data_IF_637420772780
#
_entry.id   IF_637420772780
#
_cell.length_a   1.000
_cell.length_b   1.000
_cell.length_c   1.000
_cell.angle_alpha   90.00
_cell.angle_beta   90.00
_cell.angle_gamma   90.00
#
_symmetry.space_group_name_H-M   'P 1'
#
loop_
_entity.id
_entity.type
_entity.pdbx_description
1 polymer ?
#
# COMPACT_ATOMS: atom_id res chain seq x y z
N UNK A 1 11.45 -4.33 -40.97
CA UNK A 1 10.74 -3.91 -40.11
C UNK A 1 11.24 -4.77 -38.60
N UNK A 2 11.76 -3.60 -37.30
CA UNK A 2 12.30 -4.78 -36.05
C UNK A 2 10.91 -5.68 -35.83
N UNK A 3 11.32 -6.80 -35.67
CA UNK A 3 10.72 -8.13 -35.20
C UNK A 3 10.90 -8.09 -33.96
N UNK A 4 9.57 -8.60 -32.98
CA UNK A 4 9.56 -7.92 -31.47
C UNK A 4 9.30 -9.86 -31.04
N UNK A 5 9.73 -10.56 -30.32
CA UNK A 5 9.26 -11.78 -29.55
C UNK A 5 7.85 -11.44 -28.95
N UNK A 6 7.81 -10.63 -27.97
CA UNK A 6 6.71 -9.54 -27.28
C UNK A 6 6.59 -8.32 -26.99
N UNK A 7 5.27 -8.31 -27.05
CA UNK A 7 4.32 -7.05 -26.80
C UNK A 7 4.30 -7.11 -25.57
N UNK A 8 4.64 -5.82 -24.52
CA UNK A 8 4.25 -5.73 -23.31
C UNK A 8 3.45 -4.52 -23.00
N UNK A 9 2.51 -4.73 -22.37
CA UNK A 9 1.01 -3.21 -22.15
C UNK A 9 1.28 -3.16 -20.93
N UNK A 10 1.96 -1.84 -20.35
CA UNK A 10 2.40 -1.44 -19.33
C UNK A 10 4.02 -1.33 -18.82
N UNK A 11 4.71 -0.27 -18.46
CA UNK A 11 5.71 -0.12 -18.33
C UNK A 11 5.69 0.14 -17.04
N UNK A 12 5.22 -0.19 -15.85
CA UNK A 12 5.03 -0.16 -14.78
C UNK A 12 5.79 -1.56 -13.80
N UNK A 13 6.11 -1.87 -12.77
CA UNK A 13 7.12 -2.74 -12.09
C UNK A 13 7.22 -4.41 -12.72
N UNK A 14 5.67 -4.72 -12.73
CA UNK A 14 5.29 -6.46 -13.63
C UNK A 14 5.70 -6.26 -14.99
N UNK A 15 5.13 -5.09 -15.50
CA UNK A 15 6.12 -4.86 -17.36
C UNK A 15 7.61 -5.34 -17.33
N UNK A 16 7.80 -4.01 -16.37
CA UNK A 16 9.78 -4.15 -16.08
C UNK A 16 10.44 -5.57 -16.06
N UNK A 17 9.74 -6.50 -14.80
CA UNK A 17 10.19 -7.88 -14.59
C UNK A 17 10.19 -8.42 -15.47
N UNK A 18 8.91 -8.70 -16.27
CA UNK A 18 8.48 -9.29 -17.46
C UNK A 18 9.61 -8.93 -18.50
N UNK A 19 9.95 -7.33 -18.81
CA UNK A 19 10.78 -7.30 -20.15
C UNK A 19 12.15 -7.84 -19.31
N UNK A 20 12.55 -7.91 -18.58
CA UNK A 20 13.87 -7.89 -17.54
C UNK A 20 14.35 -9.78 -18.09
N UNK A 21 13.54 -10.19 -17.33
CA UNK A 21 13.34 -12.31 -17.35
C UNK A 21 13.56 -12.24 -19.05
N UNK A 22 12.52 -11.97 -20.10
CA UNK A 22 12.77 -12.28 -20.88
C UNK A 22 13.75 -11.91 -21.88
N UNK A 23 14.45 -10.56 -21.51
CA UNK A 23 15.20 -10.69 -21.85
C UNK A 23 16.79 -11.44 -21.79
N UNK A 24 16.81 -11.80 -20.21
CA UNK A 24 17.96 -12.84 -20.20
C UNK A 24 17.98 -13.94 -20.92
N UNK A 25 16.61 -14.35 -21.39
CA UNK A 25 16.12 -15.77 -22.51
C UNK A 25 16.56 -15.24 -23.56
N UNK A 26 16.99 -13.71 -24.24
CA UNK A 26 17.43 -13.42 -25.41
C UNK A 26 16.00 -13.27 -26.10
N UNK A 27 14.92 -12.64 -25.62
CA UNK A 27 14.29 -12.60 -26.35
C UNK A 27 13.43 -10.96 -26.73
N UNK A 28 13.03 -10.58 -27.64
CA UNK A 28 13.22 -9.14 -27.94
C UNK A 28 11.67 -8.65 -27.56
N UNK A 29 11.62 -7.47 -27.16
CA UNK A 29 10.66 -7.14 -26.32
C UNK A 29 10.19 -5.34 -26.45
N UNK A 30 9.25 -5.21 -26.86
CA UNK A 30 8.83 -3.96 -27.14
C UNK A 30 7.39 -4.13 -25.58
N UNK A 31 7.74 -2.54 -24.75
CA UNK A 31 7.15 -2.10 -23.99
C UNK A 31 6.76 -1.08 -24.18
N UNK A 32 5.02 -0.68 -23.80
CA UNK A 32 4.18 0.10 -24.20
C UNK A 32 3.66 0.42 -23.32
N UNK A 33 3.25 1.96 -22.77
CA UNK A 33 3.10 2.47 -21.58
C UNK A 33 1.80 3.76 -22.34
N UNK A 34 0.60 3.91 -21.67
CA UNK A 34 -0.39 5.42 -21.71
C UNK A 34 0.18 6.04 -21.28
N UNK A 35 0.94 5.98 -20.47
CA UNK A 35 1.48 7.57 -19.47
C UNK A 35 2.57 7.98 -20.17
N UNK A 36 3.14 8.82 -20.25
CA UNK A 36 4.39 9.56 -20.41
C UNK A 36 5.72 9.51 -20.07
N UNK A 37 5.53 8.37 -18.96
CA UNK A 37 6.92 8.27 -18.21
C UNK A 37 6.62 6.22 -17.97
N UNK A 38 7.73 6.27 -17.26
CA UNK A 38 7.72 4.40 -17.08
C UNK A 38 7.29 4.75 -15.21
N UNK A 39 7.63 3.00 -14.95
CA UNK A 39 7.04 2.82 -13.64
C UNK A 39 6.46 3.04 -12.80
N UNK A 40 4.39 3.18 -13.69
CA UNK A 40 3.49 3.12 -13.48
C UNK A 40 3.38 4.15 -11.55
N UNK A 41 2.78 2.92 -10.87
CA UNK A 41 1.82 3.56 -9.62
C UNK A 41 3.24 3.79 -9.04
N UNK A 42 4.64 3.03 -9.46
CA UNK A 42 6.13 3.46 -8.59
C UNK A 42 6.50 4.50 -9.16
N UNK A 43 6.08 5.16 -9.96
CA UNK A 43 6.93 6.43 -10.81
C UNK A 43 7.30 7.26 -9.18
N UNK A 44 8.13 7.73 -9.46
CA UNK A 44 9.04 8.42 -8.58
C UNK A 44 9.69 9.51 -9.38
N UNK A 45 9.53 11.33 -9.01
CA UNK A 45 10.82 12.02 -9.44
C UNK A 45 11.15 12.84 -8.61
N UNK A 46 12.61 13.09 -8.66
CA UNK A 46 13.09 14.14 -7.88
C UNK A 46 13.48 15.33 -8.39
N UNK A 47 12.61 15.92 -6.92
CA UNK A 47 12.55 17.50 -6.63
C UNK A 47 13.16 18.38 -5.85
N UNK A 48 14.12 19.20 -6.28
CA UNK A 48 14.92 20.00 -4.72
C UNK A 48 15.80 18.70 -3.97
N UNK A 49 16.00 17.28 -4.37
CA UNK A 49 16.79 16.14 -3.93
C UNK A 49 15.93 15.25 -2.98
N UNK A 50 14.38 15.69 -3.18
CA UNK A 50 13.52 14.67 -2.33
C UNK A 50 12.77 13.73 -3.84
N UNK A 51 12.75 12.47 -3.53
CA UNK A 51 12.20 11.62 -4.09
C UNK A 51 10.88 11.67 -3.87
N UNK A 52 9.65 12.03 -4.74
CA UNK A 52 8.67 12.45 -4.45
C UNK A 52 7.88 11.02 -5.35
N UNK A 53 6.61 10.23 -4.09
CA UNK A 53 6.11 9.51 -4.90
C UNK A 53 4.56 9.60 -5.74
N UNK A 54 5.33 10.10 -6.82
CA UNK A 54 3.63 10.85 -7.35
C UNK A 54 2.04 10.36 -7.38
N UNK A 55 2.05 9.09 -7.29
CA UNK A 55 1.13 8.26 -7.06
C UNK A 55 0.62 7.67 -6.12
N UNK A 56 1.27 8.08 -4.47
CA UNK A 56 1.24 7.74 -3.19
C UNK A 56 2.40 7.27 -2.86
N UNK A 57 2.41 6.89 -1.25
CA UNK A 57 3.92 6.44 -0.79
C UNK A 57 3.81 4.47 -1.18
N UNK A 58 4.85 4.43 -1.38
CA UNK A 58 4.88 2.94 -1.55
C UNK A 58 6.54 2.24 -0.62
N UNK A 59 6.29 1.53 0.08
CA UNK A 59 7.20 1.29 1.10
C UNK A 59 6.96 -0.61 0.30
N UNK A 60 8.16 -0.63 -0.09
CA UNK A 60 8.63 -1.84 -0.09
C UNK A 60 8.98 -3.25 0.80
N UNK A 61 8.11 -4.08 0.95
CA UNK A 61 8.27 -5.36 2.32
C UNK A 61 7.88 -6.97 1.88
N UNK A 62 8.67 -7.46 2.50
CA UNK A 62 8.36 -8.93 2.10
C UNK A 62 8.92 -9.65 3.27
N UNK A 63 8.45 -11.01 3.60
CA UNK A 63 9.21 -11.91 4.09
C UNK A 63 9.61 -12.76 2.97
N UNK A 64 9.59 -13.32 2.06
CA UNK A 64 10.12 -13.74 1.02
C UNK A 64 11.95 -13.35 0.85
N UNK A 65 12.81 -14.01 1.29
CA UNK A 65 14.25 -13.77 0.73
C UNK A 65 14.34 -13.68 -0.34
N UNK A 66 14.02 -14.35 -1.66
CA UNK A 66 14.21 -14.66 -2.59
C UNK A 66 13.88 -13.31 -3.62
N UNK A 67 12.15 -12.97 -3.20
CA UNK A 67 11.98 -11.37 -3.45
C UNK A 67 12.93 -10.21 -3.30
N UNK A 68 13.10 -10.35 -1.95
CA UNK A 68 14.32 -9.28 -1.35
C UNK A 68 15.71 -9.39 -2.41
N UNK A 69 16.39 -10.76 -2.13
CA UNK A 69 17.32 -10.84 -2.73
C UNK A 69 17.19 -10.30 -4.53
N UNK A 70 16.50 -10.57 -4.86
CA UNK A 70 15.76 -10.58 -6.61
C UNK A 70 15.73 -8.98 -6.85
N UNK A 71 14.93 -7.59 -5.54
CA UNK A 71 15.24 -6.49 -5.91
C UNK A 71 16.18 -5.88 -5.04
N UNK A 72 17.08 -6.27 -4.51
CA UNK A 72 18.63 -6.09 -4.33
C UNK A 72 19.89 -5.88 -5.36
N UNK A 73 19.09 -6.62 -6.70
CA UNK A 73 19.73 -6.23 -7.84
C UNK A 73 20.04 -4.78 -8.62
N UNK A 74 19.10 -4.03 -8.24
CA UNK A 74 18.38 -3.17 -9.11
C UNK A 74 18.85 -1.97 -8.32
N UNK A 75 18.40 -2.02 -6.73
CA UNK A 75 18.85 -1.01 -5.66
C UNK A 75 19.35 -1.32 -4.81
N UNK A 76 20.06 -0.69 -3.69
CA UNK A 76 20.30 -0.53 -2.57
C UNK A 76 18.90 -0.31 -1.52
N UNK A 77 18.00 -0.66 -0.92
CA UNK A 77 17.19 -0.29 0.27
C UNK A 77 17.65 0.10 1.26
N UNK A 78 16.86 1.55 2.10
CA UNK A 78 16.98 1.70 3.43
C UNK A 78 16.47 1.26 4.39
N UNK A 79 16.93 1.68 5.82
CA UNK A 79 16.47 1.12 6.68
C UNK A 79 15.08 1.19 7.34
N UNK A 80 14.27 2.11 6.20
CA UNK A 80 13.02 2.55 6.42
C UNK A 80 11.95 2.14 7.17
N UNK A 81 11.69 1.99 8.55
CA UNK A 81 10.48 1.20 9.23
C UNK A 81 9.17 2.14 9.06
N UNK A 82 8.21 1.58 8.36
CA UNK A 82 6.97 1.97 8.22
C UNK A 82 6.00 2.47 9.60
N UNK A 83 5.86 3.00 9.92
CA UNK A 83 5.39 3.52 11.18
C UNK A 83 4.38 4.63 11.56
N UNK A 84 3.47 4.40 10.24
CA UNK A 84 2.38 5.42 10.07
C UNK A 84 1.74 6.46 11.86
N UNK A 85 1.24 7.28 11.57
CA UNK A 85 0.77 8.58 12.65
C UNK A 85 -0.55 8.95 12.03
N UNK A 86 -1.80 8.58 12.98
CA UNK A 86 -3.26 8.60 13.16
C UNK A 86 -3.23 10.13 13.91
N UNK A 87 -4.14 11.39 12.60
CA UNK A 87 -4.40 12.53 13.49
C UNK A 87 -5.72 12.37 14.04
N UNK A 88 -5.89 12.77 14.75
CA UNK A 88 -7.51 12.63 15.41
C UNK A 88 -8.03 14.38 15.92
N UNK A 89 -8.49 15.28 15.55
CA UNK A 89 -8.48 16.41 16.27
C UNK A 89 -6.79 16.74 16.59
N UNK A 90 -6.80 16.99 18.01
CA UNK A 90 -5.35 17.39 18.72
C UNK A 90 -4.60 16.11 19.13
N UNK A 91 -4.99 14.49 18.72
CA UNK A 91 -4.73 13.95 19.48
C UNK A 91 -3.52 12.99 18.21
N UNK A 92 -2.83 12.16 18.71
CA UNK A 92 -1.80 12.03 17.79
C UNK A 92 -1.95 9.90 18.34
N UNK A 93 -1.55 9.29 17.47
CA UNK A 93 -2.31 7.65 17.15
C UNK A 93 -1.02 6.95 16.66
N UNK A 94 -0.52 6.25 17.29
CA UNK A 94 0.41 4.85 16.40
C UNK A 94 -0.76 3.88 15.64
N UNK A 95 -0.30 4.02 14.48
CA UNK A 95 -0.54 2.68 13.56
C UNK A 95 0.32 1.62 13.51
N UNK A 96 -0.04 0.15 13.16
CA UNK A 96 -1.39 -0.71 13.26
C UNK A 96 -1.62 -0.12 15.09
N UNK A 97 -2.84 -0.37 14.88
CA UNK A 97 -3.89 -0.48 16.17
C UNK A 97 -2.72 -1.46 17.25
N UNK A 98 -2.41 -0.89 17.69
CA UNK A 98 -1.39 -2.21 18.99
C UNK A 98 -1.30 -1.23 20.35
N UNK A 99 -0.62 -1.71 21.44
CA UNK A 99 -0.40 -1.26 22.40
C UNK A 99 -0.65 -0.24 22.68
N UNK A 100 0.88 1.00 22.03
CA UNK A 100 0.43 2.25 21.98
C UNK A 100 -0.31 3.38 21.54
N UNK A 101 -0.79 2.69 20.80
CA UNK A 101 -2.56 3.29 20.15
C UNK A 101 -3.52 3.02 21.64
N UNK A 102 -3.52 2.36 21.84
CA UNK A 102 -4.86 1.58 23.18
C UNK A 102 -4.35 2.45 24.82
N UNK A 103 -2.91 2.57 24.88
CA UNK A 103 -2.75 3.36 25.87
C UNK A 103 -2.63 4.56 25.86
N UNK A 104 -2.68 4.82 24.76
CA UNK A 104 -2.78 6.65 24.57
C UNK A 104 -4.43 6.73 24.13
N UNK A 105 -4.84 6.03 23.81
CA UNK A 105 -6.57 6.22 23.49
C UNK A 105 -7.62 6.16 25.35
N UNK A 106 -6.28 5.25 26.09
CA UNK A 106 -7.72 4.60 27.56
C UNK A 106 -7.04 5.02 28.68
N UNK A 107 -5.21 4.82 28.50
CA UNK A 107 -4.74 5.48 29.84
C UNK A 107 -4.29 3.92 30.46
N UNK A 108 -4.59 2.90 29.55
CA UNK A 108 -4.07 1.44 29.93
C UNK A 108 -2.78 0.85 29.39
N UNK A 109 -2.05 -0.26 29.92
CA UNK A 109 -0.99 -0.97 29.71
C UNK A 109 -0.93 -2.11 29.97
N UNK A 110 -1.73 -2.64 30.06
CA UNK A 110 -1.54 -4.57 29.38
C UNK A 110 -2.62 -5.01 28.66
N UNK A 111 -2.63 -5.60 27.71
CA UNK A 111 -3.64 -6.37 26.72
C UNK A 111 -4.77 -6.59 27.30
N UNK A 112 -5.01 -7.19 28.62
CA UNK A 112 -6.32 -7.40 28.72
C UNK A 112 -7.11 -6.57 29.25
N UNK A 113 -6.81 -5.28 29.37
CA UNK A 113 -7.54 -3.90 29.65
C UNK A 113 -7.68 -3.64 28.33
N UNK A 114 -6.86 -3.70 27.44
CA UNK A 114 -7.19 -3.17 26.14
C UNK A 114 -8.68 -4.42 25.38
N UNK A 115 -8.40 -5.61 25.45
CA UNK A 115 -9.39 -6.32 24.84
C UNK A 115 -10.51 -6.38 25.88
N UNK A 116 -10.51 -5.75 26.90
CA UNK A 116 -11.82 -5.93 28.17
C UNK A 116 -12.31 -4.61 27.66
N UNK A 117 -11.95 -3.38 27.24
CA UNK A 117 -12.51 -2.23 26.49
C UNK A 117 -13.29 -2.28 25.38
N UNK A 118 -12.47 -2.81 24.52
CA UNK A 118 -12.91 -3.39 23.17
C UNK A 118 -14.13 -4.17 22.80
N UNK A 119 -14.08 -5.42 23.87
CA UNK A 119 -15.22 -6.40 24.48
C UNK A 119 -16.76 -5.61 24.87
N UNK A 120 -16.41 -4.70 25.96
CA UNK A 120 -17.42 -3.96 26.65
C UNK A 120 -17.82 -2.89 25.57
N UNK A 121 -17.28 -2.01 24.87
CA UNK A 121 -17.63 -1.01 23.25
C UNK A 121 -18.54 -1.90 22.07
N UNK A 122 -17.97 -3.39 22.22
CA UNK A 122 -18.70 -4.01 20.86
C UNK A 122 -20.00 -4.76 21.43
N UNK A 123 -20.52 -4.97 22.83
CA UNK A 123 -21.53 -5.69 23.14
C UNK A 123 -22.78 -4.30 23.84
N UNK A 124 -22.06 -3.00 23.62
CA UNK A 124 -22.29 -2.21 23.74
C UNK A 124 -23.73 -1.63 22.67
N UNK A 125 -22.74 -1.71 21.20
CA UNK A 125 -23.41 -1.63 20.13
C UNK A 125 -24.95 -2.04 19.82
N UNK A 126 -24.89 -3.56 20.74
CA UNK A 126 -26.26 -3.98 20.55
C UNK A 126 -25.80 -5.25 18.72
N UNK A 127 -24.86 -4.65 18.28
CA UNK A 127 -24.49 -5.64 16.84
C UNK A 127 -24.35 -6.49 16.52
N UNK A 128 -25.39 -7.66 16.20
CA UNK A 128 -25.15 -9.15 15.81
C UNK A 128 -24.85 -9.36 14.10
N UNK A 129 -25.36 -8.37 13.37
CA UNK A 129 -24.99 -9.12 11.99
C UNK A 129 -24.94 -7.47 11.32
N UNK A 130 -23.67 -7.03 11.06
CA UNK A 130 -23.52 -5.67 10.55
C UNK A 130 -24.01 -5.73 9.11
N UNK A 131 -24.57 -4.39 8.76
CA UNK A 131 -25.29 -4.05 7.50
C UNK A 131 -24.03 -3.35 6.51
N UNK A 132 -23.44 -2.75 7.23
CA UNK A 132 -22.89 -1.61 6.56
C UNK A 132 -21.55 -1.70 6.80
N UNK A 133 -20.43 -0.78 6.63
CA UNK A 133 -18.84 -0.60 7.11
C UNK A 133 -19.20 0.34 8.30
N UNK A 134 -19.66 0.68 8.94
CA UNK A 134 -19.88 1.53 10.32
C UNK A 134 -20.38 0.46 11.31
N UNK A 135 -21.42 -0.08 11.20
CA UNK A 135 -22.00 -1.20 12.01
C UNK A 135 -20.56 -2.34 11.83
N UNK A 136 -19.95 -2.59 10.80
CA UNK A 136 -19.01 -3.28 10.88
C UNK A 136 -17.59 -3.21 12.18
N UNK A 137 -17.57 -2.02 11.94
CA UNK A 137 -16.44 -1.15 12.38
C UNK A 137 -16.47 -0.94 13.67
N UNK A 138 -17.90 -0.92 14.47
CA UNK A 138 -18.45 -0.75 15.56
C UNK A 138 -18.05 -2.23 16.30
N UNK A 139 -18.62 -3.14 15.26
CA UNK A 139 -18.69 -4.58 15.74
C UNK A 139 -17.48 -5.11 15.85
N UNK A 140 -16.73 -4.74 15.21
CA UNK A 140 -14.79 -5.25 15.45
C UNK A 140 -14.51 -4.54 16.19
N UNK A 141 -14.30 -3.21 16.78
CA UNK A 141 -13.23 -2.50 17.14
C UNK A 141 -14.02 -1.34 18.31
N UNK A 142 -15.31 -1.33 18.18
CA UNK A 142 -16.18 -0.21 19.24
C UNK A 142 -15.87 0.69 18.91
N UNK A 143 -16.70 1.64 19.84
CA UNK A 143 -17.02 3.10 19.27
C UNK A 143 -15.61 3.85 19.16
N UNK A 144 -15.10 3.93 20.22
CA UNK A 144 -13.56 5.02 19.68
C UNK A 144 -12.51 4.71 19.04
N UNK A 145 -12.34 3.35 18.38
CA UNK A 145 -11.19 3.41 17.20
C UNK A 145 -12.13 3.26 16.41
N UNK A 146 -13.80 3.11 15.79
CA UNK A 146 -14.29 3.79 15.00
C UNK A 146 -14.19 5.22 14.48
N UNK A 147 -14.88 5.91 15.60
CA UNK A 147 -14.93 7.74 15.25
C UNK A 147 -12.83 8.13 15.37
N UNK A 148 -12.12 7.65 15.91
CA UNK A 148 -10.90 8.18 16.00
C UNK A 148 -10.09 7.85 14.87
N UNK A 149 -10.65 6.58 14.06
CA UNK A 149 -9.57 6.16 13.42
C UNK A 149 -10.03 5.73 12.06
N UNK A 150 -11.15 5.00 11.83
CA UNK A 150 -11.54 4.72 10.83
C UNK A 150 -12.45 5.50 10.07
N UNK A 151 -13.73 6.06 10.95
CA UNK A 151 -14.83 7.10 10.04
C UNK A 151 -14.03 7.84 9.58
N UNK A 152 -13.41 9.16 9.96
CA UNK A 152 -13.06 9.97 9.12
C UNK A 152 -11.95 9.72 7.61
N UNK A 153 -10.67 8.78 8.06
CA UNK A 153 -9.90 8.23 6.91
C UNK A 153 -10.87 7.78 5.61
N UNK A 154 -11.67 6.57 6.26
CA UNK A 154 -12.46 5.95 5.20
C UNK A 154 -13.80 7.09 4.43
N UNK A 155 -13.94 7.65 5.02
CA UNK A 155 -15.16 8.79 4.73
C UNK A 155 -14.58 9.38 3.49
N UNK A 156 -13.36 9.79 3.66
CA UNK A 156 -12.45 10.83 2.91
C UNK A 156 -11.99 10.23 1.63
N UNK A 157 -11.54 8.75 2.05
CA UNK A 157 -11.05 7.89 0.94
C UNK A 157 -11.96 7.31 -0.30
N UNK A 158 -13.20 7.58 0.04
CA UNK A 158 -14.43 6.91 -0.62
C UNK A 158 -15.46 7.84 -1.07
N UNK A 159 -14.94 9.33 -0.29
CA UNK A 159 -16.27 10.33 -0.37
C UNK A 159 -17.60 9.78 -0.15
N UNK A 160 -18.00 9.19 0.53
CA UNK A 160 -18.78 8.55 0.79
C UNK A 160 -19.38 8.29 2.97
N UNK A 161 -20.36 8.52 3.13
CA UNK A 161 -20.46 7.86 4.81
C UNK A 161 -20.43 6.38 4.74
N UNK A 162 -19.60 6.14 6.26
CA UNK A 162 -19.57 4.78 6.23
C UNK A 162 -21.08 3.34 6.33
N UNK A 163 -21.65 4.61 6.66
CA UNK A 163 -23.04 3.99 6.65
C UNK A 163 -23.67 3.79 5.31
N UNK A 164 -23.06 4.31 3.91
CA UNK A 164 -23.08 3.60 2.57
C UNK A 164 -22.22 2.63 2.11
N UNK A 165 -21.34 2.42 2.80
CA UNK A 165 -20.63 1.59 2.42
C UNK A 165 -20.72 0.53 2.80
N UNK A 166 -20.42 -0.45 1.94
CA UNK A 166 -20.37 -2.34 2.65
C UNK A 166 -19.68 -2.95 3.64
N UNK A 167 -20.12 -3.33 4.06
CA UNK A 167 -19.47 -3.97 5.63
C UNK A 167 -18.02 -4.96 4.73
N UNK A 168 -18.53 -5.69 4.14
CA UNK A 168 -16.69 -6.17 3.71
C UNK A 168 -15.72 -5.90 3.23
N UNK A 169 -15.50 -4.22 3.07
CA UNK A 169 -14.98 -3.10 3.21
C UNK A 169 -13.80 -3.54 4.19
N UNK A 170 -14.73 -3.40 5.24
CA UNK A 170 -13.43 -3.94 7.03
C UNK A 170 -13.62 -5.23 7.31
N UNK A 171 -13.34 -6.24 6.40
CA UNK A 171 -13.55 -7.58 7.17
C UNK A 171 -12.85 -7.90 7.96
N UNK A 172 -11.95 -7.44 8.96
CA UNK A 172 -10.86 -7.66 10.04
C UNK A 172 -10.45 -6.06 10.50
N UNK A 173 -9.99 -5.98 11.86
CA UNK A 173 -9.06 -4.92 11.80
C UNK A 173 -8.01 -5.57 12.39
N UNK A 174 -6.76 -5.79 12.20
CA UNK A 174 -5.49 -6.02 12.30
C UNK A 174 -5.53 -6.19 13.97
N UNK A 175 -5.91 -5.90 14.54
CA UNK A 175 -5.38 -5.39 16.24
C UNK A 175 -4.17 -6.36 16.85
N UNK A 176 -3.14 -5.87 17.40
CA UNK A 176 -1.81 -6.04 17.65
C UNK A 176 -1.80 -5.79 18.95
N UNK A 177 -1.97 -6.69 20.00
CA UNK A 177 -1.30 -6.37 21.66
C UNK A 177 -0.01 -6.46 21.67
N UNK A 178 0.53 -5.80 21.38
CA UNK A 178 1.70 -5.55 21.79
C UNK A 178 2.05 -3.95 21.31
N UNK A 179 3.42 -3.72 22.04
CA UNK A 179 4.27 -2.53 21.94
C UNK A 179 4.95 -2.55 20.42
N UNK A 180 4.10 -2.25 19.27
CA UNK A 180 5.03 -2.55 18.48
C UNK A 180 4.45 -1.75 17.13
N UNK A 181 5.23 -0.22 16.69
CA UNK A 181 4.81 0.89 15.97
C UNK A 181 5.04 -0.18 14.31
N UNK A 182 5.69 -1.20 13.91
CA UNK A 182 6.04 -1.57 12.88
C UNK A 182 4.71 -1.79 11.96
N UNK A 183 4.37 -1.27 11.14
CA UNK A 183 3.18 -1.24 10.30
C UNK A 183 2.95 -2.53 9.54
N UNK A 184 4.35 -3.05 8.59
CA UNK A 184 4.11 -4.38 8.64
C UNK A 184 5.01 -5.58 9.20
N UNK A 185 4.05 -7.17 9.08
CA UNK A 185 4.70 -7.58 9.99
C UNK A 185 5.97 -8.89 9.05
N UNK A 186 6.64 -8.08 7.50
CA UNK A 186 7.25 -9.12 7.14
C UNK A 186 9.04 -8.70 7.19
N UNK A 187 9.75 -9.49 7.03
CA UNK A 187 11.45 -9.47 7.54
C UNK A 187 11.91 -8.24 7.16
N UNK A 188 11.58 -8.12 5.96
CA UNK A 188 12.22 -7.03 4.75
C UNK A 188 11.52 -6.12 4.35
N UNK A 189 11.86 -4.49 4.68
CA UNK A 189 10.90 -3.59 4.29
C UNK A 189 12.07 -2.26 4.15
N UNK A 190 11.69 -1.35 3.10
CA UNK A 190 12.88 -0.05 2.93
C UNK A 190 12.16 0.35 1.76
N UNK A 191 12.85 1.20 1.82
CA UNK A 191 12.26 2.91 0.91
C UNK A 191 13.73 2.75 -0.19
N UNK A 192 13.66 2.10 -1.83
CA UNK A 192 14.54 2.04 -2.50
C UNK A 192 15.61 3.77 -2.28
N UNK A 193 17.21 3.12 -2.28
CA UNK A 193 17.63 4.71 -2.52
C UNK A 193 18.00 4.96 -4.15
N UNK A 194 17.43 6.35 -4.29
CA UNK A 194 17.51 6.78 -5.70
C UNK A 194 16.48 6.50 -6.60
N UNK A 195 15.29 6.30 -5.37
CA UNK A 195 13.30 6.33 -5.76
C UNK A 195 13.15 5.01 -6.46
N UNK A 196 11.91 4.54 -6.71
CA UNK A 196 11.70 3.27 -7.31
C UNK A 196 11.96 3.30 -9.10
N UNK A 197 11.96 4.66 -9.55
CA UNK A 197 11.70 5.08 -10.88
C UNK A 197 13.34 4.35 -11.53
N UNK A 198 14.49 4.55 -10.81
CA UNK A 198 16.00 3.63 -11.06
C UNK A 198 15.56 2.30 -10.92
N UNK A 199 14.78 1.98 -10.79
CA UNK A 199 14.55 0.25 -10.40
C UNK A 199 13.95 -0.26 -12.07
N UNK A 200 12.66 0.45 -12.12
CA UNK A 200 12.40 0.19 -13.67
C UNK A 200 13.25 0.13 -14.50
N UNK A 201 14.05 1.23 -14.75
CA UNK A 201 14.78 2.13 -15.41
C UNK A 201 15.89 0.68 -15.94
N UNK A 202 16.80 0.04 -14.25
CA UNK A 202 17.33 -1.01 -14.86
C UNK A 202 16.80 -1.88 -15.40
N UNK A 203 15.71 -2.52 -14.69
CA UNK A 203 14.58 -3.61 -15.50
C UNK A 203 14.40 -3.63 -16.98
N UNK A 204 14.75 -2.06 -17.38
CA UNK A 204 13.94 -1.98 -18.83
C UNK A 204 15.23 -1.96 -19.79
N UNK A 205 15.94 -2.03 -18.98
CA UNK A 205 17.73 -2.01 -19.77
C UNK A 205 17.71 -3.24 -21.09
N UNK A 206 17.97 -2.63 -22.45
CA UNK A 206 17.61 -3.30 -23.38
C UNK A 206 16.48 -4.36 -23.90
N UNK A 207 15.50 -3.70 -23.36
CA UNK A 207 13.73 -3.28 -24.45
C UNK A 207 13.60 -2.37 -25.06
N UNK A 208 12.89 -2.20 -25.96
CA UNK A 208 12.77 -0.86 -26.43
C UNK A 208 11.25 -0.67 -26.01
N UNK A 209 11.32 0.77 -25.22
CA UNK A 209 10.13 0.93 -24.72
C UNK A 209 9.32 2.33 -24.88
N UNK A 210 8.36 2.56 -25.22
CA UNK A 210 7.33 3.59 -25.96
C UNK A 210 6.52 4.04 -24.73
N UNK A 211 7.00 5.05 -24.13
CA UNK A 211 5.65 5.83 -23.72
C UNK A 211 4.99 6.72 -24.71
N UNK A 212 3.21 7.17 -23.98
CA UNK A 212 2.19 8.02 -24.59
C UNK A 212 1.57 7.66 -25.59
N UNK A 213 1.91 6.20 -25.45
CA UNK A 213 0.86 5.45 -26.60
C UNK A 213 -0.13 5.02 -25.89
N UNK A 214 -1.78 5.63 -26.86
CA UNK A 214 -3.04 5.46 -26.67
C UNK A 214 -3.22 4.04 -27.50
N UNK A 215 -4.32 3.17 -27.06
CA UNK A 215 -5.25 2.29 -27.75
C UNK A 215 -5.91 3.33 -28.97
N UNK A 216 -5.87 3.50 -30.38
CA UNK A 216 -6.80 4.07 -31.07
C UNK A 216 -8.14 3.13 -31.01
N UNK A 217 -9.05 3.86 -30.43
CA UNK A 217 -10.47 3.08 -30.49
C UNK A 217 -10.51 2.63 -31.64
N UNK A 218 -10.89 1.59 -32.02
CA UNK A 218 -11.29 1.48 -33.55
C UNK A 218 -12.34 1.35 -33.54
N UNK A 219 -12.60 2.16 -34.10
CA UNK A 219 -14.26 2.54 -35.02
C UNK A 219 -14.93 1.55 -35.37
N UNK A 220 -16.12 1.17 -34.58
CA UNK A 220 -16.76 0.58 -35.58
C UNK A 220 -17.23 1.00 -36.40
N UNK A 221 -16.84 0.61 -38.37
CA UNK A 221 -17.48 0.61 -39.61
C UNK A 221 -18.86 -0.37 -39.24
#
# INVERSE_FOLDING_TARGET
MKKYDYLIVGAGLYGAVMAYELGKKGKKCLVIDRRDHIAGNIYCEEIEGIHVHKYGAHIFHTSDKKIWEYMNQFTEFNNYINSPVAVYKDELYNLPFNMNTFSKMWGIRTPEEAKAIIEKQRKETGITEPKNLEEQALFLGGRDIYEKLIKGYTEKQWGRKCTELPAFIIRRLPFRFIYDNNYFNDRYQGIPIGGYTAIVEKMLEGAEVRTGVQKRKSGHC
#
